data_IF_772510938529
#
_entry.id   IF_772510938529
#
_cell.length_a   1.000
_cell.length_b   1.000
_cell.length_c   1.000
_cell.angle_alpha   90.00
_cell.angle_beta   90.00
_cell.angle_gamma   90.00
#
_symmetry.space_group_name_H-M   'P 1'
#
loop_
_entity.id
_entity.type
_entity.pdbx_description
1 polymer ?
#
# COMPACT_ATOMS: atom_id res chain seq x y z
N UNK A 1 8.17 24.34 109.71
CA UNK A 1 7.89 25.26 109.47
C UNK A 1 8.22 25.65 107.88
N UNK A 2 9.67 26.38 108.28
CA UNK A 2 10.45 26.09 106.84
C UNK A 2 10.79 25.33 105.99
N UNK A 3 11.00 23.92 106.87
CA UNK A 3 10.71 22.76 105.77
C UNK A 3 9.51 22.42 105.10
N UNK A 4 9.05 22.46 105.82
CA UNK A 4 7.37 22.11 104.99
C UNK A 4 7.43 23.45 104.06
N UNK A 5 7.39 24.69 103.87
CA UNK A 5 7.33 25.68 102.91
C UNK A 5 8.43 25.43 102.25
N UNK A 6 9.71 24.66 102.55
CA UNK A 6 10.47 24.36 101.06
C UNK A 6 10.37 23.35 100.10
N UNK A 7 9.23 22.41 100.53
CA UNK A 7 8.82 21.27 99.91
C UNK A 7 7.57 21.86 99.11
N UNK A 8 6.42 22.28 100.07
CA UNK A 8 5.88 22.81 99.10
C UNK A 8 6.12 23.74 97.97
N UNK A 9 6.64 24.72 97.89
CA UNK A 9 7.59 25.85 97.21
C UNK A 9 8.18 24.91 96.09
N UNK A 10 8.71 24.07 95.66
CA UNK A 10 9.22 22.54 94.78
C UNK A 10 8.05 22.31 94.20
N UNK A 11 6.94 22.14 94.98
CA UNK A 11 5.91 21.18 93.89
C UNK A 11 5.11 22.08 93.53
N UNK A 12 4.74 23.13 94.11
CA UNK A 12 4.45 24.43 93.40
C UNK A 12 5.15 25.46 92.21
N UNK A 13 6.13 25.05 92.63
CA UNK A 13 7.09 25.90 91.65
C UNK A 13 6.56 26.14 90.36
N UNK A 14 5.60 25.04 90.21
CA UNK A 14 5.42 25.33 87.95
C UNK A 14 4.37 25.96 87.74
N UNK A 15 3.82 26.53 88.91
CA UNK A 15 2.57 27.32 88.48
C UNK A 15 2.54 28.66 89.50
N UNK A 16 2.90 29.74 89.21
CA UNK A 16 3.07 31.08 90.29
C UNK A 16 1.27 30.94 91.38
N UNK A 17 0.17 31.07 90.08
CA UNK A 17 -0.70 31.04 91.15
C UNK A 17 -1.04 30.10 92.05
N UNK A 18 -0.77 29.17 92.07
CA UNK A 18 -0.94 27.97 93.13
C UNK A 18 0.27 28.37 94.10
N UNK A 19 1.38 28.42 93.84
CA UNK A 19 2.54 28.66 94.76
C UNK A 19 1.68 30.08 95.54
N UNK A 20 1.14 31.05 94.75
CA UNK A 20 0.95 32.36 96.18
C UNK A 20 -0.43 31.48 96.91
N UNK A 21 -1.51 31.04 96.17
CA UNK A 21 -2.39 30.61 97.14
C UNK A 21 -1.85 29.48 98.05
N UNK A 22 -0.96 29.18 98.67
CA UNK A 22 -0.88 28.35 99.48
C UNK A 22 0.07 29.48 100.66
N UNK A 23 1.42 30.00 99.72
CA UNK A 23 2.27 30.79 100.54
C UNK A 23 1.55 32.26 101.31
N UNK A 24 0.60 33.06 100.38
CA UNK A 24 -0.29 34.11 101.29
C UNK A 24 -0.83 33.70 102.69
N UNK A 25 -1.83 32.87 102.59
CA UNK A 25 -2.25 32.37 103.95
C UNK A 25 -1.56 32.07 105.24
N UNK A 26 -0.61 31.14 104.32
CA UNK A 26 0.45 30.87 105.55
C UNK A 26 1.69 31.79 106.00
N UNK A 27 2.05 32.95 104.72
CA UNK A 27 3.00 34.04 105.76
C UNK A 27 2.42 35.32 105.91
N UNK A 28 1.68 35.41 105.75
CA UNK A 28 0.62 36.79 106.04
C UNK A 28 0.65 37.24 107.17
N UNK A 29 -0.08 36.14 107.66
CA UNK A 29 -0.81 36.73 109.14
C UNK A 29 0.35 36.85 109.96
N UNK A 30 1.49 35.41 110.64
CA UNK A 30 2.39 35.71 111.04
C UNK A 30 3.70 36.95 111.03
N UNK A 31 4.10 36.63 109.38
CA UNK A 31 4.32 38.18 109.44
C UNK A 31 3.74 39.45 109.62
N UNK A 32 2.77 39.70 109.89
CA UNK A 32 1.99 40.74 110.02
C UNK A 32 2.07 41.42 111.19
N UNK A 33 2.32 39.74 112.06
CA UNK A 33 2.03 39.79 113.81
C UNK A 33 3.72 40.79 114.29
N UNK A 34 4.66 40.06 113.76
CA UNK A 34 5.81 40.29 113.59
C UNK A 34 6.52 41.87 113.38
N UNK A 35 5.60 42.74 112.51
CA UNK A 35 6.22 43.41 111.97
C UNK A 35 5.12 44.78 112.77
N UNK A 36 4.09 44.22 113.17
CA UNK A 36 3.54 45.46 114.20
C UNK A 36 3.50 45.18 115.14
N UNK A 37 4.72 44.51 115.95
CA UNK A 37 5.37 44.57 117.35
C UNK A 37 5.98 45.28 117.81
N UNK A 38 5.80 46.09 119.16
CA UNK A 38 6.41 47.05 119.34
C UNK A 38 7.98 46.76 120.04
N UNK A 39 8.45 45.58 119.70
CA UNK A 39 9.47 44.74 120.20
C UNK A 39 10.70 44.90 119.12
N UNK A 40 11.92 45.59 119.20
CA UNK A 40 12.77 46.36 118.06
C UNK A 40 13.51 44.73 117.47
N UNK A 41 13.63 43.85 118.69
CA UNK A 41 13.88 42.33 118.10
C UNK A 41 13.02 40.89 117.24
N UNK A 42 11.30 41.90 117.62
CA UNK A 42 10.21 41.10 116.54
C UNK A 42 10.34 42.07 114.76
N UNK A 43 10.33 43.21 115.25
CA UNK A 43 10.28 43.92 114.01
C UNK A 43 11.69 43.03 113.41
N UNK A 44 12.83 43.34 113.44
CA UNK A 44 13.60 43.15 112.89
C UNK A 44 14.09 41.52 111.85
N UNK A 45 12.93 40.66 112.88
CA UNK A 45 12.88 39.50 112.23
C UNK A 45 11.24 39.30 111.10
N UNK A 46 10.53 40.06 111.44
CA UNK A 46 9.62 40.50 110.43
C UNK A 46 10.16 41.41 109.15
N UNK A 47 11.07 41.98 109.22
CA UNK A 47 11.52 42.70 107.77
C UNK A 47 12.55 41.25 107.38
N UNK A 48 13.67 40.75 108.06
CA UNK A 48 14.00 39.26 107.47
C UNK A 48 13.03 38.24 106.62
N UNK A 49 11.97 38.52 107.79
CA UNK A 49 10.73 36.96 106.90
C UNK A 49 10.55 38.06 105.33
N UNK A 50 10.43 39.41 105.62
CA UNK A 50 9.44 39.96 103.84
C UNK A 50 10.61 39.84 102.80
N UNK A 51 12.34 40.22 103.18
CA UNK A 51 12.86 39.57 102.48
C UNK A 51 12.80 38.21 102.20
N UNK A 52 12.84 37.23 102.73
CA UNK A 52 12.91 35.48 102.27
C UNK A 52 11.89 35.55 101.39
N UNK A 53 10.59 36.62 101.71
CA UNK A 53 9.30 36.05 101.26
C UNK A 53 9.56 36.72 99.50
N UNK A 54 10.24 37.63 99.46
CA UNK A 54 10.30 38.47 98.23
C UNK A 54 11.48 37.39 97.25
N UNK A 55 12.04 37.03 97.88
CA UNK A 55 13.31 35.86 97.19
C UNK A 55 12.46 34.99 96.72
N UNK A 56 11.46 34.18 97.72
CA UNK A 56 11.14 33.01 97.28
C UNK A 56 9.71 32.93 96.03
N UNK A 57 9.60 34.55 96.25
CA UNK A 57 8.44 35.04 95.04
C UNK A 57 9.58 35.04 93.59
N UNK A 58 10.27 35.70 94.04
CA UNK A 58 11.33 36.00 92.73
C UNK A 58 11.96 34.70 92.21
N UNK A 59 12.76 34.04 93.13
CA UNK A 59 13.00 32.01 92.47
C UNK A 59 11.51 31.89 92.07
N UNK A 60 10.70 31.65 92.27
CA UNK A 60 9.48 30.68 91.64
C UNK A 60 9.49 31.80 90.57
N UNK A 61 9.19 32.61 90.29
CA UNK A 61 8.96 33.11 89.37
C UNK A 61 9.99 33.14 87.87
N UNK A 62 11.16 33.40 87.97
CA UNK A 62 11.65 32.84 87.35
C UNK A 62 12.06 31.14 86.93
N UNK A 63 11.74 30.42 87.90
CA UNK A 63 11.58 28.78 87.43
C UNK A 63 10.33 28.73 86.44
N UNK A 64 8.96 29.09 87.19
CA UNK A 64 8.04 29.30 86.77
C UNK A 64 7.68 29.31 84.76
N UNK A 65 8.76 30.78 84.73
CA UNK A 65 9.28 31.50 83.30
C UNK A 65 10.01 30.64 82.57
N UNK A 66 11.12 29.90 83.59
CA UNK A 66 11.80 29.02 82.40
C UNK A 66 11.01 27.63 81.93
N UNK A 67 9.96 27.13 83.23
CA UNK A 67 9.70 25.39 83.06
C UNK A 67 8.91 26.12 81.57
N UNK A 68 8.29 27.22 81.59
CA UNK A 68 6.53 27.62 80.55
C UNK A 68 7.65 27.84 79.42
N UNK A 69 8.83 28.22 79.36
CA UNK A 69 9.69 28.48 78.47
C UNK A 69 9.76 27.56 77.37
N UNK A 70 10.75 26.62 78.29
CA UNK A 70 11.35 25.38 77.72
C UNK A 70 10.55 24.27 77.34
N UNK A 71 8.87 24.09 77.86
CA UNK A 71 7.71 23.14 77.54
C UNK A 71 7.34 23.88 76.49
N UNK A 72 6.95 25.20 76.00
CA UNK A 72 6.71 25.75 74.93
C UNK A 72 7.72 25.71 74.02
N UNK A 73 9.02 25.73 74.05
CA UNK A 73 9.75 25.35 73.40
C UNK A 73 10.06 23.42 72.36
N UNK A 74 9.76 22.75 73.47
CA UNK A 74 9.90 21.24 73.46
C UNK A 74 8.70 21.12 72.50
N UNK A 75 7.39 21.47 72.53
CA UNK A 75 6.32 21.24 71.89
C UNK A 75 6.56 22.01 70.40
N UNK A 76 7.25 23.09 70.39
CA UNK A 76 7.03 23.68 68.84
C UNK A 76 8.37 22.51 68.42
N UNK A 77 9.84 22.31 68.66
CA UNK A 77 10.46 21.46 68.45
C UNK A 77 10.04 20.71 67.97
N UNK A 78 9.04 19.53 68.74
CA UNK A 78 8.55 17.94 68.22
C UNK A 78 7.29 18.35 67.11
N UNK A 79 6.62 19.40 67.37
CA UNK A 79 5.67 20.01 66.03
C UNK A 79 6.38 20.15 64.62
N UNK A 80 7.37 20.66 64.73
CA UNK A 80 8.65 21.38 63.71
C UNK A 80 8.87 19.80 63.41
N UNK A 81 9.27 18.82 63.74
CA UNK A 81 9.95 16.97 63.68
C UNK A 81 8.67 16.54 62.81
N UNK A 82 7.72 16.45 63.36
CA UNK A 82 6.54 15.90 63.15
C UNK A 82 6.59 16.76 61.72
N UNK A 83 6.32 17.72 61.67
CA UNK A 83 5.99 18.52 60.02
C UNK A 83 7.61 18.09 59.40
N UNK A 84 8.53 18.06 59.51
CA UNK A 84 9.55 17.66 58.41
C UNK A 84 9.54 15.95 58.21
N UNK A 85 9.04 15.34 59.22
CA UNK A 85 9.16 14.23 58.80
C UNK A 85 8.15 13.71 57.90
N UNK A 86 6.98 14.27 58.16
CA UNK A 86 6.02 14.47 57.38
C UNK A 86 6.33 14.74 55.53
N UNK A 87 6.76 16.02 55.71
CA UNK A 87 7.45 16.42 54.32
C UNK A 87 8.46 15.49 53.90
N UNK A 88 9.40 15.43 54.43
CA UNK A 88 10.25 13.96 53.70
C UNK A 88 9.32 12.62 53.32
N UNK A 89 8.56 12.48 53.85
CA UNK A 89 8.30 10.91 53.30
C UNK A 89 7.31 11.33 52.51
N UNK A 90 6.52 12.28 52.15
CA UNK A 90 5.80 13.07 50.91
C UNK A 90 6.82 12.93 49.77
N UNK A 91 8.16 14.01 50.15
CA UNK A 91 9.14 13.81 48.74
C UNK A 91 9.44 12.76 48.54
N UNK A 92 9.91 11.67 49.61
CA UNK A 92 10.39 10.17 49.25
C UNK A 92 9.16 9.84 48.44
N UNK A 93 7.83 9.42 48.78
CA UNK A 93 6.85 9.37 47.51
C UNK A 93 6.84 9.78 46.42
N UNK A 94 6.89 10.69 46.15
CA UNK A 94 7.12 11.60 45.12
C UNK A 94 8.10 10.98 44.01
N UNK A 95 9.05 11.31 44.58
CA UNK A 95 10.45 10.46 44.21
C UNK A 95 10.28 8.93 43.58
N UNK A 96 9.56 8.34 44.41
CA UNK A 96 9.07 6.78 43.78
C UNK A 96 8.66 7.27 42.78
N UNK A 97 7.29 7.43 42.32
CA UNK A 97 6.46 7.46 41.88
C UNK A 97 7.19 8.44 40.25
N UNK A 98 7.82 9.13 40.49
CA UNK A 98 8.22 10.00 39.64
C UNK A 98 9.45 8.78 38.77
N UNK A 99 10.50 8.06 39.57
CA UNK A 99 11.22 7.42 38.94
C UNK A 99 10.43 6.04 38.16
N UNK A 100 9.09 5.61 38.81
CA UNK A 100 8.36 4.66 37.85
C UNK A 100 7.82 5.34 36.73
N UNK A 101 7.66 6.87 36.91
CA UNK A 101 7.23 7.37 34.96
C UNK A 101 8.14 7.16 34.30
N UNK A 102 9.41 7.80 34.83
CA UNK A 102 10.39 8.12 34.19
C UNK A 102 11.07 6.61 33.24
N UNK A 103 10.98 5.53 34.22
CA UNK A 103 11.43 3.97 33.96
C UNK A 103 10.31 3.51 32.69
N UNK A 104 8.94 3.51 33.07
CA UNK A 104 7.77 3.44 32.36
C UNK A 104 7.94 4.73 30.57
N UNK A 105 8.49 5.92 30.89
CA UNK A 105 8.76 6.44 29.86
C UNK A 105 9.71 6.02 28.75
N UNK A 106 10.82 5.33 29.34
CA UNK A 106 12.34 4.98 29.03
C UNK A 106 11.79 3.99 28.34
N UNK A 107 11.06 2.87 28.73
CA UNK A 107 10.42 1.49 27.67
C UNK A 107 9.83 1.90 27.08
N UNK A 108 9.00 2.64 26.46
CA UNK A 108 8.13 3.15 26.25
C UNK A 108 8.90 3.77 24.60
N UNK A 109 9.59 4.68 24.81
CA UNK A 109 10.70 5.29 24.02
C UNK A 109 11.87 4.44 23.05
N UNK A 110 11.51 3.48 24.10
CA UNK A 110 12.87 2.28 23.33
C UNK A 110 12.04 1.36 22.37
N UNK A 111 10.68 1.06 22.58
CA UNK A 111 10.36 0.49 22.05
C UNK A 111 9.09 0.74 20.34
N UNK A 112 8.91 1.93 20.52
CA UNK A 112 8.88 2.88 20.04
C UNK A 112 10.07 3.16 19.03
N UNK A 113 11.03 3.19 19.30
CA UNK A 113 12.18 3.41 18.45
C UNK A 113 12.40 2.41 18.00
N UNK A 114 12.53 0.91 18.72
CA UNK A 114 12.60 -0.29 17.47
C UNK A 114 11.66 -0.72 16.82
N UNK A 115 10.16 -0.13 16.77
CA UNK A 115 9.09 -0.20 15.86
C UNK A 115 9.23 0.46 14.74
N UNK A 116 10.07 1.80 14.76
CA UNK A 116 10.24 3.23 13.86
C UNK A 116 11.08 2.23 12.76
N UNK A 117 12.48 2.01 13.86
CA UNK A 117 13.50 1.55 12.90
C UNK A 117 13.18 0.49 12.02
N UNK A 118 12.57 -1.04 12.50
CA UNK A 118 11.96 -1.87 11.62
C UNK A 118 11.01 -1.63 10.99
N UNK A 119 10.32 -0.53 10.68
CA UNK A 119 8.88 0.10 9.98
C UNK A 119 10.27 0.87 8.58
N UNK A 120 11.07 1.46 8.94
CA UNK A 120 11.52 2.32 8.31
C UNK A 120 12.36 1.12 7.57
N UNK A 121 13.10 -0.31 7.86
CA UNK A 121 13.54 -1.03 6.93
C UNK A 121 13.03 -1.78 6.41
N UNK A 122 11.40 -2.26 6.71
CA UNK A 122 10.94 -2.46 5.62
C UNK A 122 9.96 -1.57 4.49
N UNK A 123 10.25 -0.61 4.65
CA UNK A 123 10.08 0.40 3.63
C UNK A 123 10.71 0.53 2.89
N UNK A 124 11.76 0.15 2.97
CA UNK A 124 12.91 0.48 2.28
C UNK A 124 13.13 -0.95 1.73
N UNK A 125 12.88 -2.37 2.41
CA UNK A 125 12.76 -3.49 1.45
C UNK A 125 11.47 -3.29 0.84
N UNK A 126 10.52 -2.68 0.90
CA UNK A 126 9.29 -3.00 -0.03
C UNK A 126 9.28 -1.97 -1.20
N UNK A 127 10.09 -0.67 -0.70
CA UNK A 127 10.57 0.00 -2.44
C UNK A 127 11.30 -0.15 -3.24
N UNK A 128 12.24 -1.26 -3.09
CA UNK A 128 13.34 -1.82 -3.87
C UNK A 128 12.72 -2.92 -4.55
N UNK A 129 11.88 -3.80 -3.58
CA UNK A 129 10.93 -4.89 -4.02
C UNK A 129 10.09 -4.40 -5.22
N UNK A 130 9.10 -3.16 -4.96
CA UNK A 130 7.88 -2.69 -5.83
C UNK A 130 9.04 -2.25 -7.23
N UNK A 131 10.04 -1.37 -7.29
CA UNK A 131 11.31 -0.78 -8.20
C UNK A 131 11.33 -2.30 -8.85
N UNK A 132 11.93 -3.53 -8.37
CA UNK A 132 12.11 -4.24 -9.31
C UNK A 132 11.10 -5.24 -9.81
N UNK A 133 9.60 -5.21 -9.10
CA UNK A 133 8.44 -5.48 -9.74
C UNK A 133 7.61 -4.45 -11.28
N UNK A 134 8.69 -3.06 -10.96
CA UNK A 134 7.73 -2.01 -11.86
C UNK A 134 8.62 -2.10 -13.54
N UNK A 135 10.19 -2.42 -13.00
CA UNK A 135 10.90 -2.63 -14.12
C UNK A 135 10.78 -3.86 -14.83
N UNK A 136 10.73 -5.13 -14.00
CA UNK A 136 10.35 -5.97 -14.77
C UNK A 136 8.69 -6.04 -15.55
N UNK A 137 8.16 -5.09 -15.16
CA UNK A 137 6.72 -5.39 -15.47
C UNK A 137 6.69 -4.58 -16.97
N UNK A 138 7.25 -3.07 -17.05
CA UNK A 138 8.19 -2.27 -17.77
C UNK A 138 8.43 -2.92 -19.18
N UNK A 139 9.75 -3.77 -18.64
CA UNK A 139 10.58 -4.33 -19.90
C UNK A 139 9.37 -5.42 -20.21
N UNK A 140 8.67 -6.11 -19.66
CA UNK A 140 7.78 -7.07 -20.39
C UNK A 140 6.66 -6.40 -21.07
N UNK A 141 6.31 -5.41 -20.88
CA UNK A 141 5.13 -4.24 -21.68
C UNK A 141 5.95 -4.01 -23.02
N UNK A 142 7.08 -3.77 -22.96
CA UNK A 142 7.58 -3.17 -23.79
C UNK A 142 8.34 -4.45 -25.26
N UNK A 143 8.41 -5.61 -24.25
CA UNK A 143 8.64 -6.55 -25.33
C UNK A 143 7.48 -7.42 -25.62
N UNK A 144 6.23 -7.02 -25.13
CA UNK A 144 4.94 -7.10 -25.77
C UNK A 144 5.14 -6.16 -26.88
N UNK A 145 4.72 -5.32 -26.57
CA UNK A 145 4.36 -4.01 -27.72
C UNK A 145 5.32 -4.26 -28.76
N UNK A 146 6.64 -4.39 -28.75
CA UNK A 146 7.53 -4.82 -30.03
C UNK A 146 7.25 -5.98 -30.79
N UNK A 147 6.44 -6.80 -29.83
CA UNK A 147 6.64 -7.80 -30.54
C UNK A 147 5.23 -7.97 -31.16
N UNK A 148 3.99 -7.39 -30.76
CA UNK A 148 2.80 -6.72 -31.82
C UNK A 148 3.14 -5.96 -33.09
N UNK A 149 4.08 -5.12 -32.72
CA UNK A 149 4.82 -4.18 -33.57
C UNK A 149 5.25 -4.88 -34.75
N UNK A 150 6.37 -6.06 -34.51
CA UNK A 150 7.29 -6.62 -35.19
C UNK A 150 6.12 -7.61 -36.40
N UNK A 151 4.73 -8.21 -35.45
CA UNK A 151 4.33 -9.01 -36.09
C UNK A 151 3.25 -8.67 -36.89
N UNK A 152 2.77 -6.85 -37.12
CA UNK A 152 1.80 -6.16 -37.81
C UNK A 152 0.38 -6.39 -37.11
N UNK A 153 0.48 -6.83 -35.86
CA UNK A 153 -0.90 -7.63 -35.19
C UNK A 153 -1.85 -5.95 -34.60
N UNK A 154 -2.76 -5.86 -35.35
CA UNK A 154 -3.40 -4.93 -34.30
C UNK A 154 -4.25 -5.65 -33.04
N UNK A 155 -4.21 -5.70 -32.17
CA UNK A 155 -4.93 -6.19 -30.78
C UNK A 155 -6.15 -5.69 -30.56
N UNK A 156 -7.04 -6.21 -29.62
CA UNK A 156 -8.50 -5.51 -29.67
C UNK A 156 -8.88 -6.06 -28.53
N UNK A 157 -9.40 -5.26 -27.60
CA UNK A 157 -10.01 -5.72 -25.92
C UNK A 157 -10.91 -5.07 -25.99
N UNK A 158 -12.58 -6.32 -25.72
CA UNK A 158 -13.91 -5.39 -26.05
C UNK A 158 -14.56 -6.00 -24.83
N UNK A 159 -14.89 -5.20 -23.51
CA UNK A 159 -15.41 -5.37 -22.90
C UNK A 159 -17.18 -4.95 -22.73
N UNK A 160 -17.95 -6.32 -22.85
CA UNK A 160 -19.18 -6.16 -23.45
C UNK A 160 -20.28 -6.02 -22.27
N UNK A 161 -19.77 -5.55 -21.22
CA UNK A 161 -20.75 -5.00 -20.01
C UNK A 161 -20.37 -3.68 -20.00
N UNK A 162 -19.65 -3.11 -20.58
CA UNK A 162 -19.55 -1.67 -21.05
C UNK A 162 -19.85 -0.87 -22.10
N UNK A 163 -19.27 -2.23 -22.87
CA UNK A 163 -19.75 -1.58 -24.56
C UNK A 163 -18.12 -0.87 -25.06
N UNK A 164 -17.50 -0.74 -23.94
CA UNK A 164 -15.87 -0.33 -24.51
C UNK A 164 -14.82 -1.34 -25.06
N UNK A 165 -14.11 -0.79 -26.24
CA UNK A 165 -13.16 -1.56 -27.23
C UNK A 165 -12.07 -0.77 -26.86
N UNK A 166 -10.79 -1.44 -26.76
CA UNK A 166 -9.72 -1.23 -26.89
C UNK A 166 -9.26 -1.24 -28.07
N UNK A 167 -7.97 -0.95 -28.60
CA UNK A 167 -7.50 -1.03 -29.87
C UNK A 167 -6.02 -0.85 -29.58
N UNK A 168 -5.23 -1.57 -30.02
CA UNK A 168 -3.75 -1.47 -30.82
C UNK A 168 -3.54 -1.47 -31.90
N UNK A 169 -2.85 -0.18 -32.87
CA UNK A 169 -2.10 -0.29 -34.21
C UNK A 169 -3.52 -0.15 -34.99
N UNK A 170 -4.78 -0.16 -35.13
CA UNK A 170 -5.58 0.74 -35.67
C UNK A 170 -5.18 1.46 -36.81
N UNK A 171 -4.87 2.49 -36.14
CA UNK A 171 -3.80 3.63 -37.07
C UNK A 171 -3.39 3.43 -38.52
N UNK A 172 -1.95 2.40 -37.67
CA UNK A 172 -1.12 2.13 -38.87
C UNK A 172 -2.12 0.41 -40.05
N UNK A 173 -2.69 0.24 -39.25
CA UNK A 173 -3.71 -1.00 -40.57
C UNK A 173 -4.69 -0.62 -40.98
N UNK A 174 -5.15 0.61 -40.61
CA UNK A 174 -6.22 1.12 -41.51
C UNK A 174 -6.14 2.70 -41.96
N UNK A 175 -5.13 3.21 -41.34
CA UNK A 175 -4.81 4.74 -41.85
C UNK A 175 -5.55 5.92 -41.32
N UNK A 176 -6.13 5.04 -40.31
CA UNK A 176 -6.84 6.12 -39.33
C UNK A 176 -6.14 7.52 -39.04
N UNK A 177 -6.99 8.57 -38.69
CA UNK A 177 -6.83 9.51 -37.54
C UNK A 177 -7.11 8.96 -36.15
N UNK A 178 -6.80 10.03 -35.34
CA UNK A 178 -6.85 9.24 -33.82
C UNK A 178 -8.40 9.56 -33.83
N UNK A 179 -9.15 10.70 -34.56
CA UNK A 179 -10.36 11.22 -34.09
C UNK A 179 -11.44 10.14 -34.94
N UNK A 180 -10.84 9.33 -35.73
CA UNK A 180 -11.66 8.54 -36.28
C UNK A 180 -11.40 6.96 -35.55
N UNK A 181 -10.90 6.89 -35.08
CA UNK A 181 -10.81 5.65 -34.24
C UNK A 181 -12.27 5.56 -33.17
N UNK A 182 -11.61 6.77 -32.47
CA UNK A 182 -13.30 6.57 -31.79
C UNK A 182 -14.62 6.45 -32.17
N UNK A 183 -15.04 6.97 -33.26
CA UNK A 183 -15.86 6.96 -33.84
C UNK A 183 -15.57 5.50 -34.31
N UNK A 184 -14.76 4.71 -35.02
CA UNK A 184 -14.53 2.84 -35.01
C UNK A 184 -15.02 2.11 -34.01
N UNK A 185 -14.74 2.81 -32.57
CA UNK A 185 -15.17 2.09 -31.67
C UNK A 185 -16.28 1.97 -31.52
N UNK A 186 -16.89 2.67 -31.87
CA UNK A 186 -18.46 2.47 -31.69
C UNK A 186 -19.74 1.92 -32.51
N UNK A 187 -18.85 2.30 -34.26
CA UNK A 187 -19.68 1.20 -35.03
C UNK A 187 -18.69 0.99 -35.60
N UNK A 188 -18.80 -0.97 -36.44
CA UNK A 188 -17.66 -1.33 -37.43
C UNK A 188 -18.52 -1.50 -38.50
N UNK A 189 -19.50 -1.54 -38.48
CA UNK A 189 -20.04 -2.18 -39.59
C UNK A 189 -19.88 -1.19 -40.89
N UNK A 190 -20.09 0.28 -40.84
CA UNK A 190 -20.16 1.28 -42.14
C UNK A 190 -18.64 0.83 -42.56
N UNK A 191 -17.50 0.10 -42.07
CA UNK A 191 -16.55 -0.43 -42.34
C UNK A 191 -15.85 -1.65 -43.25
N UNK A 192 -17.10 -2.23 -42.91
CA UNK A 192 -17.69 -3.95 -43.47
C UNK A 192 -17.50 -3.96 -44.44
N UNK A 193 -17.10 -4.31 -45.49
CA UNK A 193 -17.59 -5.04 -46.78
C UNK A 193 -19.10 -5.72 -46.64
N UNK A 194 -20.53 -5.12 -47.47
CA UNK A 194 -21.73 -5.61 -47.05
C UNK A 194 -22.15 -7.18 -47.30
N UNK A 195 -21.12 -8.10 -48.03
CA UNK A 195 -21.05 -9.22 -48.47
C UNK A 195 -20.56 -10.18 -47.18
N UNK A 196 -19.44 -9.44 -46.44
CA UNK A 196 -18.92 -9.73 -45.00
C UNK A 196 -19.74 -9.64 -43.21
N UNK A 197 -20.10 -8.93 -43.51
CA UNK A 197 -21.50 -8.79 -42.54
C UNK A 197 -21.96 -9.61 -42.04
N UNK A 198 -22.50 -10.94 -42.79
CA UNK A 198 -23.24 -11.88 -42.28
C UNK A 198 -22.50 -13.13 -41.86
N UNK A 199 -21.39 -13.01 -42.55
CA UNK A 199 -20.35 -14.18 -41.89
C UNK A 199 -19.59 -13.86 -40.44
N UNK A 200 -19.58 -12.47 -40.45
CA UNK A 200 -18.93 -12.16 -39.17
C UNK A 200 -19.89 -12.16 -38.22
N UNK A 201 -21.03 -11.71 -38.14
CA UNK A 201 -21.95 -11.90 -37.02
C UNK A 201 -22.28 -13.49 -36.93
N UNK A 202 -22.34 -14.00 -38.03
CA UNK A 202 -22.52 -16.02 -37.42
C UNK A 202 -21.26 -16.15 -36.65
N UNK A 203 -20.07 -15.66 -37.29
CA UNK A 203 -19.38 -16.64 -36.43
C UNK A 203 -19.30 -16.03 -34.79
N UNK A 204 -19.07 -14.08 -34.80
CA UNK A 204 -19.07 -13.97 -33.56
C UNK A 204 -20.35 -14.32 -32.19
N UNK A 205 -21.46 -14.64 -33.17
CA UNK A 205 -22.59 -15.01 -32.39
C UNK A 205 -22.43 -16.87 -31.77
N UNK A 206 -22.04 -17.82 -32.71
CA UNK A 206 -21.59 -19.01 -32.14
C UNK A 206 -21.07 -18.65 -31.05
N UNK A 207 -19.74 -18.23 -31.38
CA UNK A 207 -18.76 -17.59 -30.00
C UNK A 207 -19.09 -17.03 -28.93
N UNK A 208 -20.09 -15.90 -28.58
CA UNK A 208 -20.31 -15.53 -27.98
C UNK A 208 -21.54 -16.75 -27.01
N UNK A 209 -22.02 -17.64 -27.66
CA UNK A 209 -23.11 -18.48 -26.81
C UNK A 209 -21.87 -19.82 -26.61
N UNK A 210 -21.03 -19.76 -26.35
CA UNK A 210 -20.19 -20.85 -25.86
C UNK A 210 -20.06 -22.37 -27.06
N UNK A 211 -20.26 -21.96 -27.90
CA UNK A 211 -19.97 -23.28 -29.55
C UNK A 211 -19.06 -23.33 -29.64
N UNK A 212 -18.08 -22.12 -29.31
CA UNK A 212 -16.47 -22.45 -29.63
C UNK A 212 -15.82 -21.70 -28.85
N UNK A 213 -14.33 -22.02 -28.61
CA UNK A 213 -13.26 -21.87 -27.60
C UNK A 213 -12.81 -20.33 -28.13
N UNK A 214 -12.99 -20.21 -29.03
CA UNK A 214 -12.29 -18.92 -30.17
C UNK A 214 -12.65 -19.12 -31.29
N UNK A 215 -12.65 -17.71 -32.44
CA UNK A 215 -13.04 -17.76 -33.62
C UNK A 215 -12.10 -17.34 -34.38
N UNK A 216 -12.22 -17.36 -35.72
CA UNK A 216 -11.15 -17.01 -36.73
C UNK A 216 -11.98 -16.58 -38.17
N UNK A 217 -12.05 -15.19 -38.70
CA UNK A 217 -12.97 -15.32 -39.92
C UNK A 217 -12.07 -14.24 -40.51
N UNK A 218 -12.05 -14.28 -41.80
CA UNK A 218 -11.37 -13.25 -42.81
C UNK A 218 -13.02 -12.24 -43.26
N UNK A 219 -12.67 -10.86 -43.44
CA UNK A 219 -13.56 -10.47 -44.22
C UNK A 219 -12.99 -8.99 -44.46
N UNK A 220 -13.55 -8.34 -45.27
CA UNK A 220 -12.86 -6.79 -46.13
C UNK A 220 -13.53 -5.77 -44.99
N UNK A 221 -12.30 -4.73 -45.37
CA UNK A 221 -12.80 -3.76 -44.45
C UNK A 221 -12.31 -2.42 -45.16
N UNK A 222 -12.95 -1.51 -45.10
CA UNK A 222 -12.67 -0.03 -46.01
C UNK A 222 -11.45 0.55 -44.76
N UNK A 223 -9.98 0.94 -46.02
CA UNK A 223 -9.36 1.65 -45.44
C UNK A 223 -9.84 3.46 -45.48
N UNK A 224 -9.03 4.08 -44.83
CA UNK A 224 -9.46 5.35 -44.63
C UNK A 224 -9.08 5.64 -46.25
N UNK A 225 -8.37 5.42 -47.18
CA UNK A 225 -7.84 6.17 -48.38
C UNK A 225 -9.18 5.22 -49.33
N UNK A 226 -10.33 4.66 -48.94
CA UNK A 226 -10.87 3.98 -49.26
C UNK A 226 -10.98 2.66 -50.87
N UNK A 227 -10.14 2.50 -50.15
CA UNK A 227 -9.77 0.93 -50.83
C UNK A 227 -10.19 0.07 -49.46
N UNK A 228 -10.35 -1.53 -50.05
CA UNK A 228 -10.69 -2.66 -48.94
C UNK A 228 -9.13 -3.36 -49.14
N UNK A 229 -9.58 -3.44 -47.37
CA UNK A 229 -8.24 -4.73 -47.18
C UNK A 229 -8.79 -5.75 -46.45
N UNK A 230 -8.17 -7.17 -46.81
CA UNK A 230 -8.79 -8.17 -46.31
C UNK A 230 -7.85 -8.15 -44.88
N UNK A 231 -8.84 -8.50 -44.11
CA UNK A 231 -8.66 -8.80 -42.44
C UNK A 231 -8.81 -10.09 -42.25
N UNK A 232 -7.17 -10.92 -41.21
CA UNK A 232 -8.26 -11.79 -40.20
C UNK A 232 -7.87 -11.38 -39.38
N UNK A 233 -9.32 -11.66 -38.70
CA UNK A 233 -9.87 -11.62 -37.42
C UNK A 233 -9.60 -12.89 -36.69
N UNK A 234 -8.96 -12.52 -35.24
CA UNK A 234 -9.00 -14.01 -34.01
C UNK A 234 -9.79 -13.09 -33.06
N UNK A 235 -10.30 -13.95 -32.00
CA UNK A 235 -10.64 -13.47 -31.31
C UNK A 235 -11.10 -14.82 -29.98
N UNK A 236 -10.97 -14.45 -28.96
CA UNK A 236 -11.69 -15.57 -27.39
C UNK A 236 -12.14 -14.63 -26.45
N UNK A 237 -13.33 -15.51 -25.99
CA UNK A 237 -14.17 -14.83 -24.57
C UNK A 237 -12.89 -15.09 -23.23
N UNK A 238 -12.86 -14.20 -22.63
CA UNK A 238 -11.38 -14.43 -21.86
C UNK A 238 -12.23 -14.25 -20.12
N UNK A 239 -13.43 -13.63 -20.16
CA UNK A 239 -13.98 -13.42 -18.83
C UNK A 239 -15.60 -13.88 -19.48
N UNK A 240 -16.04 -14.41 -18.12
CA UNK A 240 -17.72 -15.10 -18.38
C UNK A 240 -18.16 -14.57 -17.18
N UNK A 241 -19.43 -13.94 -16.89
CA UNK A 241 -20.01 -14.04 -15.73
C UNK A 241 -20.87 -15.60 -14.91
N UNK A 242 -21.38 -15.70 -14.08
CA UNK A 242 -22.03 -16.60 -13.53
C UNK A 242 -22.81 -17.65 -13.79
N UNK A 243 -23.36 -16.58 -15.17
CA UNK A 243 -24.61 -17.30 -15.81
C UNK A 243 -23.70 -17.87 -17.20
N UNK A 244 -22.50 -17.99 -17.63
CA UNK A 244 -21.80 -18.39 -18.69
C UNK A 244 -21.98 -17.30 -19.83
N UNK A 245 -22.30 -16.42 -19.40
CA UNK A 245 -22.49 -15.20 -20.54
C UNK A 245 -21.13 -14.31 -20.49
N UNK A 246 -20.76 -13.96 -21.89
CA UNK A 246 -19.15 -13.33 -21.94
C UNK A 246 -19.33 -11.64 -21.77
N UNK A 247 -18.50 -11.19 -20.65
CA UNK A 247 -18.32 -10.40 -20.19
C UNK A 247 -16.70 -9.86 -21.02
N UNK A 248 -16.25 -10.06 -21.75
CA UNK A 248 -14.42 -9.77 -22.19
C UNK A 248 -14.42 -10.79 -23.09
N UNK A 249 -13.66 -9.62 -24.03
CA UNK A 249 -13.00 -10.34 -25.42
C UNK A 249 -11.79 -9.94 -26.08
N UNK A 250 -11.11 -10.97 -26.09
CA UNK A 250 -9.49 -10.48 -26.55
C UNK A 250 -9.21 -10.94 -27.70
N UNK A 251 -8.52 -10.15 -28.60
CA UNK A 251 -8.16 -10.97 -30.13
C UNK A 251 -7.63 -9.97 -31.13
N UNK A 252 -7.21 -10.22 -32.38
CA UNK A 252 -5.71 -10.01 -33.21
C UNK A 252 -6.60 -9.73 -33.86
N UNK A 253 -6.05 -8.72 -35.29
CA UNK A 253 -6.50 -8.56 -36.58
C UNK A 253 -5.38 -8.31 -37.13
N UNK A 254 -5.24 -9.00 -38.55
CA UNK A 254 -3.79 -8.63 -39.29
C UNK A 254 -4.25 -8.12 -41.13
N UNK A 255 -3.36 -7.10 -41.40
CA UNK A 255 -3.72 -7.58 -42.78
C UNK A 255 -3.25 -8.47 -43.93
N UNK A 256 -4.14 -9.26 -44.37
CA UNK A 256 -4.11 -10.49 -45.13
C UNK A 256 -3.84 -9.94 -46.82
N UNK A 257 -4.35 -8.71 -46.83
CA UNK A 257 -4.19 -8.21 -48.15
C UNK A 257 -3.46 -8.94 -49.48
N UNK A 258 -1.89 -8.40 -49.30
CA UNK A 258 -0.71 -9.23 -49.83
C UNK A 258 -0.58 -10.73 -49.91
N UNK A 259 -1.69 -11.27 -48.66
CA UNK A 259 -1.48 -13.12 -49.10
C UNK A 259 -2.48 -13.36 -49.90
N UNK A 260 -4.11 -12.42 -49.77
CA UNK A 260 -4.76 -12.44 -51.02
C UNK A 260 -4.83 -12.46 -52.59
N UNK A 261 -3.85 -11.68 -52.29
CA UNK A 261 -3.48 -10.64 -54.07
C UNK A 261 -2.84 -12.11 -54.45
N UNK A 262 -1.59 -12.68 -53.91
CA UNK A 262 -0.98 -13.69 -54.27
C UNK A 262 -1.32 -14.78 -54.58
N UNK A 263 -2.63 -15.08 -53.44
CA UNK A 263 -3.62 -16.34 -53.79
C UNK A 263 -4.68 -15.89 -54.73
N UNK A 264 -4.96 -14.95 -55.17
CA UNK A 264 -5.58 -14.53 -56.53
C UNK A 264 -5.05 -14.59 -57.78
N UNK A 265 -3.72 -13.77 -57.62
CA UNK A 265 -3.09 -14.09 -58.92
C UNK A 265 -2.47 -15.71 -59.06
N UNK A 266 -2.18 -16.50 -58.29
CA UNK A 266 -1.96 -17.90 -58.86
C UNK A 266 -3.12 -18.73 -59.34
N UNK A 267 -4.48 -18.12 -58.46
CA UNK A 267 -5.50 -18.63 -59.13
C UNK A 267 -5.91 -18.11 -60.38
N UNK A 268 -5.60 -17.32 -60.80
CA UNK A 268 -5.89 -16.24 -62.05
C UNK A 268 -4.90 -17.10 -63.27
N UNK A 269 -3.43 -16.80 -62.76
CA UNK A 269 -2.58 -17.90 -63.80
C UNK A 269 -2.75 -19.37 -63.49
N UNK A 270 -3.22 -20.44 -62.82
CA UNK A 270 -3.40 -21.49 -63.54
C UNK A 270 -4.10 -21.53 -64.22
N UNK A 271 -5.84 -20.45 -63.88
CA UNK A 271 -6.98 -20.64 -64.87
C UNK A 271 -6.70 -20.39 -66.09
N UNK A 272 -6.30 -19.41 -66.37
CA UNK A 272 -5.58 -18.65 -67.76
C UNK A 272 -4.60 -19.98 -68.29
N UNK A 273 -3.46 -20.64 -67.45
CA UNK A 273 -2.65 -21.94 -68.05
C UNK A 273 -3.84 -23.11 -68.55
N UNK A 274 -4.70 -23.21 -67.13
CA UNK A 274 -5.47 -24.37 -67.80
C UNK A 274 -6.58 -24.11 -68.91
N UNK A 275 -7.09 -22.50 -69.08
CA UNK A 275 -8.22 -22.45 -69.82
C UNK A 275 -7.32 -22.09 -71.27
N UNK A 276 -5.87 -22.09 -71.60
CA UNK A 276 -5.68 -21.55 -72.68
C UNK A 276 -5.87 -22.79 -74.27
N UNK A 277 -6.28 -21.89 -74.76
CA UNK A 277 -6.33 -23.12 -76.00
C UNK A 277 -5.60 -23.27 -76.28
N UNK A 278 -3.93 -22.98 -76.35
CA UNK A 278 -3.22 -23.65 -77.27
C UNK A 278 -2.47 -24.58 -75.95
N UNK A 279 -1.52 -25.59 -76.25
CA UNK A 279 -0.80 -26.80 -75.64
C UNK A 279 0.41 -25.87 -74.92
N UNK A 280 -0.04 -25.71 -73.69
CA UNK A 280 1.56 -25.44 -72.63
C UNK A 280 2.02 -26.56 -72.02
N UNK A 281 3.50 -26.15 -72.18
CA UNK A 281 4.47 -26.84 -71.26
C UNK A 281 5.11 -26.34 -70.59
N UNK A 282 5.20 -26.53 -69.09
CA UNK A 282 6.42 -25.78 -68.27
C UNK A 282 7.71 -26.48 -68.21
N UNK A 283 8.62 -26.29 -68.73
CA UNK A 283 10.04 -27.07 -68.09
C UNK A 283 10.60 -26.61 -66.95
N UNK A 284 11.15 -27.84 -66.47
CA UNK A 284 11.75 -27.86 -64.88
C UNK A 284 13.20 -26.94 -65.51
N UNK A 285 14.63 -26.70 -64.80
CA UNK A 285 15.71 -26.63 -65.46
C UNK A 285 16.46 -27.75 -65.72
N UNK A 286 16.37 -29.02 -65.36
CA UNK A 286 16.42 -29.77 -65.78
C UNK A 286 15.81 -30.57 -67.19
N UNK A 287 14.97 -29.67 -67.94
CA UNK A 287 14.64 -29.56 -69.01
C UNK A 287 13.34 -31.33 -69.20
N UNK A 288 12.84 -31.46 -67.73
CA UNK A 288 11.67 -32.20 -67.32
C UNK A 288 10.30 -31.33 -67.19
N UNK A 289 9.36 -32.35 -67.44
CA UNK A 289 7.70 -31.27 -67.62
C UNK A 289 7.15 -31.26 -66.46
N UNK A 290 7.50 -29.99 -66.31
CA UNK A 290 6.65 -29.93 -64.69
C UNK A 290 5.18 -29.67 -64.59
N UNK A 291 4.40 -29.40 -65.54
CA UNK A 291 3.53 -28.75 -65.69
C UNK A 291 2.53 -28.63 -67.42
N UNK A 292 1.82 -29.36 -67.35
CA UNK A 292 0.80 -29.28 -68.59
C UNK A 292 -0.36 -28.63 -68.60
N UNK A 293 -1.01 -27.81 -69.81
CA UNK A 293 -2.21 -27.56 -69.47
C UNK A 293 -3.22 -28.45 -70.23
N UNK A 294 -4.30 -28.10 -70.41
CA UNK A 294 -5.45 -29.32 -70.55
C UNK A 294 -5.39 -29.11 -72.37
N UNK A 295 -5.28 -28.43 -72.81
CA UNK A 295 -5.09 -28.21 -74.42
C UNK A 295 -3.93 -29.08 -74.82
N UNK A 296 -2.02 -29.12 -74.17
CA UNK A 296 -1.33 -30.08 -74.34
C UNK A 296 -2.31 -31.11 -74.09
N UNK A 297 -2.90 -31.79 -73.10
CA UNK A 297 -3.07 -33.61 -73.13
C UNK A 297 -3.98 -33.17 -73.88
N UNK A 298 -4.95 -32.53 -74.17
CA UNK A 298 -6.14 -32.98 -75.60
C UNK A 298 -5.23 -32.74 -77.20
N UNK A 299 -4.50 -31.63 -77.43
CA UNK A 299 -3.66 -31.93 -78.28
C UNK A 299 -2.75 -33.00 -78.53
N UNK A 300 -2.08 -33.48 -77.86
CA UNK A 300 -1.35 -34.11 -77.56
C UNK A 300 -1.42 -36.19 -77.58
N UNK A 301 -2.91 -36.33 -77.20
CA UNK A 301 -3.34 -37.48 -76.29
C UNK A 301 -2.53 -38.31 -75.31
N UNK A 302 -1.74 -38.05 -74.97
CA UNK A 302 -0.89 -38.39 -73.15
C UNK A 302 -1.42 -37.10 -72.29
N UNK A 303 -2.12 -38.37 -71.24
CA UNK A 303 -2.02 -37.91 -69.94
C UNK A 303 -1.29 -36.98 -69.24
N UNK A 304 -1.80 -36.26 -68.16
CA UNK A 304 -0.45 -35.33 -67.03
C UNK A 304 -0.07 -36.52 -66.24
N UNK A 305 -0.14 -37.15 -66.14
CA UNK A 305 0.75 -38.06 -65.21
C UNK A 305 1.71 -38.81 -66.18
N UNK A 306 1.38 -39.18 -67.21
CA UNK A 306 2.36 -39.67 -68.04
C UNK A 306 3.33 -38.89 -68.52
N UNK A 307 3.32 -37.36 -68.63
CA UNK A 307 3.57 -36.67 -68.96
C UNK A 307 5.06 -35.65 -67.84
N UNK A 308 4.59 -35.99 -66.62
CA UNK A 308 5.03 -35.15 -65.61
C UNK A 308 6.23 -35.94 -65.23
N UNK A 309 7.77 -35.45 -64.97
CA UNK A 309 8.48 -35.58 -65.01
C UNK A 309 9.37 -35.83 -66.05
N UNK A 310 8.85 -36.22 -67.44
CA UNK A 310 9.91 -36.69 -68.75
C UNK A 310 10.60 -35.57 -69.15
N UNK A 311 11.49 -35.79 -70.16
CA UNK A 311 12.46 -35.34 -70.13
C UNK A 311 11.40 -34.72 -71.98
N UNK A 312 11.71 -33.30 -72.25
CA UNK A 312 11.13 -32.93 -73.54
C UNK A 312 11.27 -33.78 -74.47
N UNK A 313 12.76 -34.31 -74.51
CA UNK A 313 13.27 -34.51 -76.11
C UNK A 313 12.30 -36.37 -76.12
N UNK A 314 11.58 -36.99 -75.17
CA UNK A 314 10.65 -38.20 -75.76
C UNK A 314 9.41 -37.89 -76.02
N UNK A 315 9.22 -36.13 -76.02
CA UNK A 315 8.30 -35.96 -76.79
C UNK A 315 7.85 -35.15 -77.81
N UNK A 316 9.38 -35.08 -78.38
CA UNK A 316 9.40 -34.38 -79.70
C UNK A 316 9.42 -35.39 -80.88
N UNK A 317 9.84 -36.84 -80.82
CA UNK A 317 10.09 -37.97 -81.60
C UNK A 317 8.80 -38.97 -81.55
N UNK A 318 7.72 -37.61 -81.34
CA UNK A 318 6.81 -38.91 -81.98
C UNK A 318 6.12 -38.35 -83.28
N UNK A 319 5.96 -38.86 -84.40
CA UNK A 319 6.23 -38.60 -85.78
C UNK A 319 4.82 -37.30 -86.39
N UNK A 320 4.61 -36.29 -85.97
CA UNK A 320 3.40 -35.77 -86.19
C UNK A 320 4.70 -34.28 -86.53
N UNK A 321 5.64 -33.68 -87.49
CA UNK A 321 6.46 -32.83 -87.12
C UNK A 321 5.41 -31.46 -87.80
N UNK A 322 4.06 -31.33 -87.51
CA UNK A 322 3.69 -30.47 -88.10
C UNK A 322 2.54 -29.48 -87.31
N UNK A 323 2.46 -29.87 -86.35
CA UNK A 323 2.13 -28.48 -85.03
C UNK A 323 3.15 -28.25 -84.35
N UNK A 324 3.11 -27.15 -84.40
CA UNK A 324 4.09 -25.60 -83.99
C UNK A 324 3.65 -25.55 -82.59
N UNK A 325 4.74 -26.05 -81.62
CA UNK A 325 4.71 -25.92 -80.25
C UNK A 325 5.62 -24.35 -79.61
N UNK A 326 4.92 -23.66 -78.67
CA UNK A 326 5.34 -22.47 -78.35
C UNK A 326 6.01 -23.03 -77.06
N UNK A 327 7.50 -23.17 -76.63
CA UNK A 327 8.09 -23.27 -75.24
C UNK A 327 8.49 -22.14 -74.80
N UNK A 328 7.72 -22.16 -73.70
CA UNK A 328 8.18 -20.70 -72.69
C UNK A 328 9.29 -21.03 -71.46
N UNK A 329 10.48 -21.29 -71.60
CA UNK A 329 10.96 -21.03 -70.53
C UNK A 329 11.13 -20.23 -69.25
N UNK A 330 11.12 -20.90 -67.71
CA UNK A 330 10.99 -19.46 -67.07
C UNK A 330 12.29 -19.54 -66.58
#
# INVERSE_FOLDING_TARGET
>A
IAAAMLSASVAYAVSLPAFLCFILPCVLPPLAVLLLSNDPRQESWGVLGLILCATLLLVTWQISRLVTRNLLQRFHNQALIANLEHAKQQAEGLNQELAREVEQRRRAERELRGAHDALEMHVVQRTLELDDTTHALSKSEARLAMALEASELGLWDWNLATDEVHHSQLQALFGLQPEDVSAMLTDLKPRLHPEDVGVLRKVLVEHLKGRTDGYAVEYRMRHADGHWLWVEDRGRAVERDSAGRVQRMLGTRRDITARKTREEEQRLAATVFEAASEGIVILGPDSRVVAVNRAFTTVTGYGREELLGQGVGSLIHGSDARRQYRLISL
#
